data_IF_870638732439
#
_entry.id   IF_870638732439
#
_cell.length_a   1.000
_cell.length_b   1.000
_cell.length_c   1.000
_cell.angle_alpha   90.00
_cell.angle_beta   90.00
_cell.angle_gamma   90.00
#
_symmetry.space_group_name_H-M   'P 1'
#
loop_
_entity.id
_entity.type
_entity.pdbx_description
1 polymer ?
#
# COMPACT_ATOMS: atom_id res chain seq x y z
N UNK A 1 5.36 1.74 -8.53
CA UNK A 1 5.77 2.63 -7.99
C UNK A 1 5.31 3.99 -7.79
N UNK A 2 4.51 3.96 -6.61
CA UNK A 2 3.47 4.92 -6.06
C UNK A 2 4.30 6.55 -6.18
N UNK A 3 5.40 6.58 -5.94
CA UNK A 3 6.26 7.67 -6.05
C UNK A 3 6.93 8.24 -7.19
N UNK A 4 7.16 6.88 -8.05
CA UNK A 4 7.43 7.24 -9.54
C UNK A 4 6.29 7.66 -10.52
N UNK A 5 4.93 7.54 -10.14
CA UNK A 5 3.83 7.79 -10.73
C UNK A 5 3.16 9.42 -9.98
N UNK A 6 3.65 9.82 -9.19
CA UNK A 6 3.44 11.40 -8.70
C UNK A 6 3.31 12.01 -9.96
N UNK A 7 4.00 12.18 -10.52
CA UNK A 7 4.27 13.05 -11.86
C UNK A 7 2.88 13.33 -12.36
N UNK A 8 2.52 12.02 -13.08
CA UNK A 8 1.41 11.67 -13.90
C UNK A 8 -0.01 11.74 -13.10
N UNK A 9 0.23 11.24 -11.95
CA UNK A 9 -1.07 11.54 -10.46
C UNK A 9 -1.14 12.76 -10.66
N UNK A 10 -0.46 13.34 -10.56
CA UNK A 10 -0.58 15.28 -10.51
C UNK A 10 -1.11 15.94 -11.78
N UNK A 11 -0.75 16.08 -13.06
CA UNK A 11 -1.30 15.70 -14.01
C UNK A 11 -2.95 15.27 -14.26
N UNK A 12 -3.37 14.43 -13.90
CA UNK A 12 -4.74 13.57 -14.03
C UNK A 12 -5.60 14.11 -13.07
N UNK A 13 -5.02 14.03 -11.53
CA UNK A 13 -5.80 14.95 -11.02
C UNK A 13 -6.34 16.45 -10.82
N UNK A 14 -5.46 17.42 -11.79
CA UNK A 14 -5.39 18.51 -11.81
C UNK A 14 -6.63 18.67 -13.19
N UNK A 15 -6.00 17.99 -14.24
CA UNK A 15 -6.73 18.00 -15.32
C UNK A 15 -7.94 17.78 -15.39
N UNK A 16 -7.92 16.38 -15.04
CA UNK A 16 -9.34 15.72 -14.95
C UNK A 16 -10.17 15.99 -14.10
N UNK A 17 -9.92 16.34 -12.95
CA UNK A 17 -10.56 16.83 -11.53
C UNK A 17 -10.98 18.08 -11.23
N UNK A 18 -10.40 18.95 -12.19
CA UNK A 18 -10.11 20.23 -11.80
C UNK A 18 -9.51 20.60 -10.26
N UNK A 19 -8.90 19.26 -9.51
CA UNK A 19 -8.16 20.23 -8.48
C UNK A 19 -7.58 21.16 -8.36
N UNK A 20 -7.79 22.18 -7.15
CA UNK A 20 -6.38 23.16 -7.37
C UNK A 20 -5.04 22.87 -7.04
N UNK A 21 -4.40 23.48 -7.40
CA UNK A 21 -2.61 23.30 -7.84
C UNK A 21 -2.16 23.05 -6.28
N UNK A 22 -2.58 23.82 -5.26
CA UNK A 22 -1.72 23.82 -3.78
C UNK A 22 -2.18 22.49 -3.00
N UNK A 23 -3.29 22.18 -3.21
CA UNK A 23 -4.06 20.79 -3.01
C UNK A 23 -3.22 19.78 -3.33
N UNK A 24 -3.49 19.70 -5.05
CA UNK A 24 -2.95 18.65 -5.68
C UNK A 24 -1.34 17.79 -5.02
N UNK A 25 -0.66 19.45 -5.30
CA UNK A 25 0.86 19.44 -5.15
C UNK A 25 1.26 18.83 -3.55
N UNK A 26 0.52 19.56 -2.46
CA UNK A 26 0.83 18.67 -1.29
C UNK A 26 0.08 17.26 -0.79
N UNK A 27 -1.11 16.77 -1.67
CA UNK A 27 -1.96 15.85 -1.01
C UNK A 27 -1.40 14.48 -1.66
N UNK A 28 -0.72 14.48 -3.28
CA UNK A 28 -0.49 13.57 -3.80
C UNK A 28 0.88 12.87 -3.51
N UNK A 29 1.96 14.10 -2.95
CA UNK A 29 3.29 13.36 -2.56
C UNK A 29 3.12 12.94 -0.99
N UNK A 30 2.20 13.38 -0.38
CA UNK A 30 1.84 13.08 1.17
C UNK A 30 1.42 11.68 0.77
N UNK A 31 0.14 11.89 0.14
CA UNK A 31 -0.46 10.32 0.02
C UNK A 31 0.58 8.79 -0.39
N UNK A 32 1.42 9.16 -1.23
CA UNK A 32 2.82 8.38 -2.28
C UNK A 32 3.41 7.49 -0.57
N UNK A 33 3.65 8.29 0.65
CA UNK A 33 4.21 8.26 1.59
C UNK A 33 3.14 7.42 2.45
N UNK A 34 2.26 7.49 2.99
CA UNK A 34 1.14 7.45 4.29
C UNK A 34 0.17 6.95 3.88
N UNK A 35 -0.20 6.82 2.52
CA UNK A 35 -1.78 6.27 2.14
C UNK A 35 -1.54 4.73 0.98
N UNK A 36 -1.32 4.13 1.66
CA UNK A 36 -0.59 2.62 0.64
C UNK A 36 -1.25 1.49 0.91
N UNK A 37 -2.54 1.65 0.64
CA UNK A 37 -3.74 0.79 0.62
C UNK A 37 -3.32 -0.58 0.04
N UNK A 38 -2.96 -0.43 -0.98
CA UNK A 38 -2.83 -1.52 -1.68
C UNK A 38 -1.48 -2.13 -1.46
N UNK A 39 -0.77 -1.70 -0.72
CA UNK A 39 0.72 -2.42 0.00
C UNK A 39 -0.31 -2.81 1.62
N UNK A 40 -0.85 -2.74 1.52
CA UNK A 40 -1.43 -3.12 3.04
C UNK A 40 -2.17 -4.39 3.04
N UNK A 41 -3.21 -4.47 2.00
CA UNK A 41 -3.93 -5.52 1.09
C UNK A 41 -2.78 -6.49 0.90
N UNK A 42 -1.69 -6.43 0.13
CA UNK A 42 -0.66 -7.21 0.08
C UNK A 42 0.16 -7.89 0.78
N UNK A 43 0.38 -7.09 1.76
CA UNK A 43 1.14 -7.93 2.99
C UNK A 43 -0.42 -9.05 3.58
N UNK A 44 -1.33 -8.48 3.94
CA UNK A 44 -2.13 -9.22 4.36
C UNK A 44 -2.85 -10.67 3.99
N UNK A 45 -2.76 -10.16 2.42
CA UNK A 45 -3.13 -11.44 1.62
C UNK A 45 -1.46 -12.22 1.46
N UNK A 46 -0.76 -11.94 1.15
CA UNK A 46 0.53 -12.41 0.85
C UNK A 46 0.85 -13.52 2.32
N UNK A 47 0.55 -12.99 3.50
CA UNK A 47 0.38 -13.50 4.81
C UNK A 47 -0.18 -14.76 5.12
N UNK A 48 -1.94 -14.30 4.73
CA UNK A 48 -2.30 -15.69 4.87
C UNK A 48 -2.16 -17.30 3.78
N UNK A 49 -1.34 -16.26 2.31
CA UNK A 49 -1.02 -17.07 1.72
C UNK A 49 0.26 -18.12 2.14
N UNK A 50 0.95 -17.51 2.66
CA UNK A 50 2.40 -18.02 3.12
C UNK A 50 2.02 -18.92 4.34
N UNK A 51 0.95 -18.87 5.37
CA UNK A 51 0.37 -19.59 6.80
C UNK A 51 -0.30 -20.97 5.68
N UNK A 52 -1.06 -20.64 4.57
CA UNK A 52 -1.51 -21.86 4.05
C UNK A 52 -0.67 -22.94 3.18
N UNK A 53 0.95 -22.25 2.75
CA UNK A 53 2.15 -22.95 1.82
C UNK A 53 2.52 -23.70 2.70
N UNK A 54 2.71 -23.32 4.26
CA UNK A 54 3.19 -24.43 4.86
C UNK A 54 2.65 -24.82 6.28
N UNK A 55 0.99 -24.96 5.94
CA UNK A 55 -0.24 -25.38 6.69
C UNK A 55 -0.10 -25.40 8.05
N UNK A 56 0.21 -23.78 8.43
CA UNK A 56 0.51 -23.07 9.82
C UNK A 56 -1.61 -22.68 9.74
N UNK A 57 -1.81 -22.93 10.32
CA UNK A 57 -3.53 -22.74 10.79
C UNK A 57 -3.27 -21.03 11.84
N UNK A 58 -3.61 -20.08 11.00
CA UNK A 58 -4.18 -19.05 11.49
C UNK A 58 -5.37 -18.73 12.68
N UNK A 59 -5.34 -18.26 13.68
CA UNK A 59 -5.92 -18.11 14.85
C UNK A 59 -6.91 -16.80 14.65
N UNK A 60 -8.14 -16.09 15.24
CA UNK A 60 -8.28 -14.82 15.46
C UNK A 60 -7.73 -13.69 15.54
N UNK A 61 -7.01 -14.28 16.55
CA UNK A 61 -5.96 -13.06 17.05
C UNK A 61 -4.53 -12.87 16.44
N UNK A 62 -4.51 -13.97 15.26
CA UNK A 62 -3.38 -13.90 14.59
C UNK A 62 -3.58 -12.71 13.65
N UNK A 63 -5.13 -13.41 12.69
CA UNK A 63 -6.06 -12.49 11.77
C UNK A 63 -5.88 -10.67 11.83
N UNK A 64 -6.07 -10.55 13.36
CA UNK A 64 -6.38 -8.91 14.07
C UNK A 64 -4.55 -8.23 13.81
N UNK A 65 -3.92 -9.34 14.37
CA UNK A 65 -2.28 -9.19 14.23
C UNK A 65 -2.00 -8.33 12.94
N UNK A 66 -2.09 -9.54 12.34
CA UNK A 66 -1.81 -9.49 10.41
C UNK A 66 -2.20 -7.63 10.13
N UNK A 67 -3.55 -7.45 10.35
CA UNK A 67 -4.40 -6.53 9.80
C UNK A 67 -3.66 -5.29 10.66
N UNK A 68 -3.34 -5.08 12.04
CA UNK A 68 -2.71 -3.97 13.13
C UNK A 68 -1.34 -3.86 12.17
N UNK A 69 -0.87 -4.88 12.23
CA UNK A 69 0.68 -5.17 11.51
C UNK A 69 0.87 -4.21 10.33
N UNK A 70 -0.10 -5.04 9.32
CA UNK A 70 0.11 -4.47 7.91
C UNK A 70 -0.41 -2.93 7.93
N UNK A 71 -1.11 -2.93 8.49
CA UNK A 71 -2.14 -1.23 8.12
C UNK A 71 -0.56 -0.17 9.07
N UNK A 72 -0.19 -0.48 9.64
CA UNK A 72 0.99 0.23 10.69
C UNK A 72 2.28 0.12 9.47
N UNK A 73 2.66 -0.85 9.06
CA UNK A 73 3.66 -1.12 8.28
C UNK A 73 3.53 -0.63 6.87
N UNK A 74 2.32 -0.49 6.75
CA UNK A 74 1.95 0.66 5.12
C UNK A 74 2.03 2.37 4.98
N UNK A 75 1.74 2.60 6.03
CA UNK A 75 1.81 3.95 6.84
C UNK A 75 3.35 4.22 6.71
N UNK A 76 3.96 5.22 6.34
CA UNK A 76 5.36 5.62 6.25
C UNK A 76 5.92 4.56 5.70
N UNK A 77 5.67 3.59 4.48
CA UNK A 77 6.07 3.04 3.33
C UNK A 77 6.87 3.77 2.34
N UNK A 78 8.01 3.76 2.27
CA UNK A 78 8.40 4.59 0.94
C UNK A 78 8.03 4.02 -0.02
N UNK A 79 7.05 4.45 -1.03
CA UNK A 79 6.85 4.03 -2.82
C UNK A 79 7.34 3.64 -3.41
N UNK A 80 8.65 3.16 -3.20
CA UNK A 80 9.86 2.58 -4.17
C UNK A 80 9.52 1.10 -4.37
N UNK A 81 9.66 0.77 -5.13
CA UNK A 81 9.60 -0.82 -5.91
C UNK A 81 10.49 -1.89 -4.50
N UNK A 82 10.36 -2.79 -4.06
CA UNK A 82 10.70 -3.77 -3.57
C UNK A 82 10.04 -3.50 -1.85
N UNK A 83 9.83 -1.99 -0.92
CA UNK A 83 10.16 -2.07 0.07
C UNK A 83 8.70 -3.05 0.67
N UNK A 84 7.46 -2.78 0.32
CA UNK A 84 6.49 -3.58 0.20
C UNK A 84 6.89 -5.22 0.51
N UNK A 85 8.10 -5.97 -0.07
CA UNK A 85 8.58 -7.12 0.98
C UNK A 85 9.16 -6.93 1.80
N UNK A 86 10.09 -6.41 1.78
CA UNK A 86 10.64 -5.85 2.93
C UNK A 86 9.71 -5.78 4.08
N UNK A 87 8.71 -4.82 4.41
CA UNK A 87 7.62 -4.84 5.06
C UNK A 87 6.92 -6.04 5.42
N UNK A 88 6.53 -6.79 4.35
CA UNK A 88 6.10 -7.87 4.47
C UNK A 88 6.44 -9.05 5.31
N UNK A 89 7.71 -9.10 5.38
CA UNK A 89 8.81 -9.72 6.82
C UNK A 89 8.20 -9.10 8.14
N UNK A 90 8.13 -8.17 8.13
CA UNK A 90 7.76 -7.44 9.34
C UNK A 90 6.50 -8.15 9.90
N UNK A 91 5.53 -8.19 9.16
CA UNK A 91 4.03 -9.34 9.18
C UNK A 91 4.17 -10.61 9.41
N UNK A 92 5.10 -11.28 8.68
CA UNK A 92 5.39 -12.66 8.93
C UNK A 92 6.05 -12.77 10.64
N UNK A 93 6.94 -12.11 10.80
CA UNK A 93 7.84 -12.32 11.71
C UNK A 93 6.70 -12.43 13.41
N UNK A 94 5.83 -11.38 12.91
CA UNK A 94 4.70 -10.73 13.86
C UNK A 94 3.87 -11.78 14.52
N UNK A 95 3.76 -12.75 13.15
CA UNK A 95 2.61 -14.01 13.98
C UNK A 95 3.35 -15.27 13.42
N UNK A 96 4.90 -15.22 13.84
CA UNK A 96 5.88 -16.01 13.67
C UNK A 96 5.75 -16.75 12.31
N UNK A 97 5.51 -16.80 11.22
CA UNK A 97 5.57 -17.19 9.80
C UNK A 97 7.09 -17.20 9.29
N UNK A 98 7.17 -18.56 8.42
CA UNK A 98 8.74 -18.63 7.96
C UNK A 98 9.08 -17.37 6.86
N UNK A 99 10.02 -17.19 7.29
CA UNK A 99 10.25 -15.71 6.27
C UNK A 99 11.02 -16.38 5.00
N UNK A 100 11.23 -17.51 4.52
CA UNK A 100 11.39 -18.39 3.54
C UNK A 100 10.26 -18.27 2.50
N UNK A 101 9.12 -18.16 3.29
CA UNK A 101 7.93 -17.86 1.94
C UNK A 101 8.33 -16.54 1.38
N UNK A 102 8.62 -15.40 2.03
CA UNK A 102 8.77 -13.78 0.82
C UNK A 102 9.45 -14.56 -0.57
N UNK A 103 10.29 -15.48 -0.76
CA UNK A 103 10.76 -16.01 -2.12
C UNK A 103 9.79 -16.10 -3.30
N UNK A 104 9.13 -16.57 -2.91
CA UNK A 104 7.83 -17.04 -3.62
C UNK A 104 6.90 -16.10 -3.84
N UNK A 105 6.72 -15.35 -3.17
CA UNK A 105 6.13 -13.79 -3.39
C UNK A 105 6.93 -12.70 -4.66
N UNK A 106 8.08 -12.75 -3.92
CA UNK A 106 9.20 -12.41 -4.56
C UNK A 106 9.39 -12.52 -6.39
N UNK A 107 8.89 -13.75 -6.54
CA UNK A 107 8.84 -14.18 -7.96
C UNK A 107 7.73 -13.30 -8.74
N UNK A 108 6.79 -12.82 -8.20
CA UNK A 108 5.61 -12.40 -8.41
C UNK A 108 5.70 -10.98 -8.08
N UNK A 109 6.40 -10.36 -7.64
CA UNK A 109 6.27 -9.00 -6.85
C UNK A 109 6.43 -7.83 -7.84
N UNK A 110 6.43 -7.93 -9.28
CA UNK A 110 6.72 -6.98 -9.87
C UNK A 110 5.29 -6.80 -10.90
N UNK A 111 4.46 -7.69 -11.04
CA UNK A 111 2.94 -7.82 -11.23
C UNK A 111 1.97 -7.03 -10.13
N UNK A 112 2.72 -7.55 -8.59
CA UNK A 112 1.76 -7.69 -7.32
C UNK A 112 2.19 -5.62 -7.41
N UNK A 113 3.43 -5.40 -7.43
CA UNK A 113 3.73 -4.21 -7.45
C UNK A 113 2.67 -2.95 -8.23
N UNK A 114 2.70 -3.27 -9.75
CA UNK A 114 1.54 -2.59 -10.61
C UNK A 114 0.38 -2.93 -10.00
N UNK A 115 -0.27 -3.81 -9.66
CA UNK A 115 -1.90 -3.43 -8.91
C UNK A 115 -1.76 -2.90 -7.12
N UNK A 116 -0.57 -2.62 -6.66
CA UNK A 116 -0.30 -2.23 -5.16
C UNK A 116 -0.51 -0.43 -5.91
N UNK A 117 0.23 -0.28 -6.46
CA UNK A 117 0.23 1.17 -7.03
C UNK A 117 -0.78 1.85 -7.77
N UNK A 118 -1.70 0.85 -8.90
CA UNK A 118 -2.68 1.29 -9.35
C UNK A 118 -3.92 1.52 -7.87
N UNK A 119 -4.29 0.72 -6.44
CA UNK A 119 -4.69 0.96 -5.45
C UNK A 119 -4.25 2.07 -4.75
N UNK A 120 -2.89 2.05 -4.39
CA UNK A 120 -2.62 3.80 -3.35
C UNK A 120 -2.44 4.99 -4.40
N UNK A 121 -2.15 5.29 -5.90
CA UNK A 121 -2.46 5.96 -6.33
C UNK A 121 -3.87 6.44 -6.83
N UNK A 122 -5.02 5.41 -6.62
CA UNK A 122 -6.58 6.01 -6.75
C UNK A 122 -7.02 6.40 -5.57
N UNK A 123 -6.46 5.75 -4.00
CA UNK A 123 -6.74 6.52 -3.11
C UNK A 123 -6.70 7.94 -2.48
N UNK A 124 -5.30 8.09 -3.11
CA UNK A 124 -4.12 9.52 -3.41
C UNK A 124 -5.21 10.26 -3.83
N UNK A 125 -5.50 10.30 -5.30
CA UNK A 125 -6.74 10.89 -6.41
C UNK A 125 -8.10 11.06 -5.46
N UNK A 126 -8.34 10.14 -4.79
CA UNK A 126 -10.13 10.48 -3.88
C UNK A 126 -9.96 11.62 -3.02
N UNK A 127 -8.91 11.05 -1.74
CA UNK A 127 -8.24 11.94 -0.80
C UNK A 127 -7.94 13.53 -1.07
N UNK A 128 -7.37 13.75 -2.68
CA UNK A 128 -7.42 15.05 -2.96
C UNK A 128 -8.53 15.46 -3.54
N UNK A 129 -9.30 14.81 -3.99
CA UNK A 129 -11.17 15.07 -4.63
C UNK A 129 -11.89 15.59 -3.11
N UNK A 130 -11.69 14.85 -2.15
CA UNK A 130 -12.84 14.99 -0.93
C UNK A 130 -11.91 16.26 -0.09
N UNK A 131 -10.68 16.46 0.05
CA UNK A 131 -10.12 17.93 0.88
C UNK A 131 -10.07 19.04 -0.19
N UNK A 132 -10.34 18.68 -1.72
CA UNK A 132 -10.33 20.22 -3.00
C UNK A 132 -12.33 20.89 -2.48
N UNK A 133 -13.36 19.67 -2.10
CA UNK A 133 -14.34 20.00 -2.38
C UNK A 133 -14.68 20.54 -0.69
N UNK A 134 -14.06 19.93 0.32
CA UNK A 134 -14.25 20.32 1.64
C UNK A 134 -13.70 21.76 1.85
N UNK A 135 -12.96 22.25 1.20
CA UNK A 135 -12.48 23.40 1.10
C UNK A 135 -12.63 24.65 0.43
N UNK A 136 -13.75 24.06 -0.48
CA UNK A 136 -14.87 24.86 -1.38
C UNK A 136 -15.81 25.80 -0.60
N UNK A 137 -16.44 25.05 0.65
CA UNK A 137 -16.91 25.76 1.54
C UNK A 137 -16.64 26.36 2.27
#
# INVERSE_FOLDING_TARGET
>A
SSSATIPITLQCVKNQFSIRENIASFTIPLGATINMDGTAIMQGVATVFIANLYGIDLFFTDYVSIILTATLASIGTAGVPGVGIIMLGMVLNQVGLPLEGIAIVMGVDRFLDMLRTCVNVTGDAMVSIVINKSEKK
#
